data_IF_870203605120
#
_entry.id   IF_870203605120
#
_cell.length_a   1.000
_cell.length_b   1.000
_cell.length_c   1.000
_cell.angle_alpha   90.00
_cell.angle_beta   90.00
_cell.angle_gamma   90.00
#
_symmetry.space_group_name_H-M   'P 1'
#
loop_
_entity.id
_entity.type
_entity.pdbx_description
1 polymer ?
#
# COMPACT_ATOMS: atom_id res chain seq x y z
N UNK A 1 -4.39 3.62 7.21
CA UNK A 1 -5.31 2.91 7.03
C UNK A 1 -5.90 1.99 5.82
N UNK A 2 -4.72 1.49 5.27
CA UNK A 2 -4.97 0.37 4.14
C UNK A 2 -4.88 -0.97 4.25
N UNK A 3 -4.63 -2.03 5.80
CA UNK A 3 -4.63 -3.33 5.71
C UNK A 3 -5.15 -3.57 6.93
N UNK A 4 -6.55 -3.61 7.28
CA UNK A 4 -6.76 -3.68 8.32
C UNK A 4 -7.63 -5.39 8.34
N UNK A 5 -8.03 -5.68 6.90
CA UNK A 5 -9.24 -6.71 6.34
C UNK A 5 -8.43 -7.34 5.09
N UNK A 6 -7.24 -7.70 5.26
CA UNK A 6 -6.68 -9.19 4.50
C UNK A 6 -7.17 -10.30 5.21
N UNK A 7 -8.42 -10.97 4.55
CA UNK A 7 -9.01 -12.32 5.02
C UNK A 7 -7.53 -12.98 4.77
N UNK A 8 -7.16 -13.84 6.14
CA UNK A 8 -6.26 -14.90 5.76
C UNK A 8 -6.32 -15.83 4.44
N UNK A 9 -5.45 -15.42 3.73
CA UNK A 9 -5.13 -16.46 2.25
C UNK A 9 -5.02 -17.75 2.25
N UNK A 10 -6.05 -18.80 2.41
CA UNK A 10 -5.81 -19.97 2.71
C UNK A 10 -5.55 -20.66 1.21
N UNK A 11 -5.14 -20.90 0.60
CA UNK A 11 -4.17 -21.65 -0.63
C UNK A 11 -4.76 -23.04 -0.78
N UNK A 12 -5.76 -23.42 -0.23
CA UNK A 12 -6.15 -24.89 0.12
C UNK A 12 -7.20 -25.08 -0.96
N UNK A 13 -7.01 -24.85 -2.21
CA UNK A 13 -7.62 -25.16 -3.60
C UNK A 13 -7.42 -26.58 -4.18
N UNK A 14 -8.34 -27.74 -3.83
CA UNK A 14 -8.29 -28.74 -4.78
C UNK A 14 -8.80 -28.42 -6.09
N UNK A 15 -7.99 -27.89 -6.77
CA UNK A 15 -8.54 -28.41 -8.82
C UNK A 15 -8.75 -29.42 -8.54
N UNK A 16 -9.51 -30.29 -8.84
CA UNK A 16 -10.41 -31.55 -9.11
C UNK A 16 -10.61 -31.64 -10.72
N UNK A 17 -9.16 -31.92 -11.38
CA UNK A 17 -8.68 -31.93 -12.98
C UNK A 17 -9.28 -33.46 -13.32
N UNK A 18 -10.36 -33.88 -13.69
CA UNK A 18 -11.11 -35.08 -13.65
C UNK A 18 -9.72 -35.68 -15.08
N UNK A 19 -9.10 -37.05 -14.55
CA UNK A 19 -8.08 -37.71 -14.93
C UNK A 19 -6.63 -37.22 -14.90
N UNK A 20 -6.33 -36.53 -14.22
CA UNK A 20 -4.71 -36.05 -14.20
C UNK A 20 -4.29 -36.70 -12.30
N UNK A 21 -2.92 -36.70 -12.63
CA UNK A 21 -2.54 -36.69 -11.04
C UNK A 21 -2.70 -35.91 -9.86
N UNK A 22 -3.30 -36.50 -9.37
CA UNK A 22 -4.34 -35.41 -8.26
C UNK A 22 -2.50 -34.90 -7.57
N UNK A 23 -2.34 -33.28 -7.49
CA UNK A 23 -1.05 -32.48 -7.23
C UNK A 23 -1.95 -32.21 -5.79
N UNK A 24 -1.57 -32.93 -4.73
CA UNK A 24 -1.75 -32.17 -3.57
C UNK A 24 -1.06 -30.75 -2.88
N UNK A 25 -1.93 -29.58 -3.12
CA UNK A 25 -0.90 -28.91 -2.56
C UNK A 25 -0.86 -28.84 -0.82
N UNK A 26 0.20 -28.91 -0.16
CA UNK A 26 0.47 -28.45 0.88
C UNK A 26 -0.60 -27.69 1.67
N UNK A 27 -1.10 -27.31 2.46
CA UNK A 27 -1.85 -26.95 2.87
C UNK A 27 -1.13 -25.40 4.24
N UNK A 28 -1.09 -24.13 2.80
CA UNK A 28 0.22 -22.94 3.56
C UNK A 28 -0.83 -22.20 3.70
N UNK A 29 -1.04 -21.79 5.26
CA UNK A 29 -1.89 -20.40 5.51
C UNK A 29 -0.56 -19.29 5.89
N UNK A 30 -1.14 -17.98 5.35
CA UNK A 30 -0.11 -16.86 5.57
C UNK A 30 -1.03 -15.90 6.57
N UNK A 31 -0.16 -15.65 7.70
CA UNK A 31 -0.40 -14.59 8.55
C UNK A 31 0.50 -13.23 8.65
N UNK A 32 0.59 -12.22 9.61
CA UNK A 32 1.46 -11.87 9.61
C UNK A 32 2.45 -12.39 10.85
N UNK A 33 3.84 -11.65 11.02
CA UNK A 33 4.61 -12.38 11.85
C UNK A 33 3.96 -12.57 13.28
N UNK A 34 4.21 -13.75 14.18
CA UNK A 34 3.86 -13.76 14.80
C UNK A 34 2.31 -14.08 15.40
N UNK A 35 1.62 -14.69 14.02
CA UNK A 35 0.14 -14.46 14.26
C UNK A 35 -0.26 -13.20 14.14
N UNK A 36 0.17 -12.04 14.47
CA UNK A 36 -0.45 -10.73 14.45
C UNK A 36 -1.73 -10.34 13.82
N UNK A 37 -2.36 -10.19 14.74
CA UNK A 37 -4.42 -10.31 14.69
C UNK A 37 -4.85 -11.68 14.40
N UNK A 38 -4.18 -12.53 14.55
CA UNK A 38 -4.58 -14.12 14.75
C UNK A 38 -5.57 -14.24 15.93
N UNK A 39 -6.89 -14.96 15.57
CA UNK A 39 -7.51 -15.17 17.10
C UNK A 39 -6.58 -15.97 17.77
N UNK A 40 -6.99 -15.95 19.42
CA UNK A 40 -6.02 -16.52 20.34
C UNK A 40 -5.82 -17.90 20.73
N UNK A 41 -6.62 -18.62 20.00
CA UNK A 41 -6.23 -20.20 20.35
C UNK A 41 -5.11 -20.26 19.11
N UNK A 42 -4.64 -19.94 17.76
CA UNK A 42 -3.99 -20.30 17.04
C UNK A 42 -2.48 -19.88 17.73
N UNK A 43 -2.14 -18.57 18.44
CA UNK A 43 -1.33 -18.36 19.38
C UNK A 43 -1.11 -18.54 20.90
N UNK A 44 -1.84 -19.97 21.32
CA UNK A 44 -1.84 -20.35 22.07
C UNK A 44 -1.53 -21.98 22.49
N UNK A 45 -1.14 -22.29 20.93
CA UNK A 45 -1.00 -23.51 20.47
C UNK A 45 0.79 -23.87 20.00
N UNK A 46 1.59 -22.38 19.87
CA UNK A 46 2.45 -22.55 19.58
C UNK A 46 3.56 -22.00 20.74
N UNK A 47 4.40 -22.17 21.37
CA UNK A 47 5.06 -21.60 22.71
C UNK A 47 6.49 -20.40 21.66
N UNK A 48 6.52 -19.26 22.30
CA UNK A 48 7.87 -18.56 21.50
C UNK A 48 6.93 -17.35 20.74
N UNK A 49 5.40 -17.36 20.89
CA UNK A 49 5.32 -15.92 19.72
C UNK A 49 5.02 -14.53 20.36
N UNK A 50 5.91 -13.62 19.83
CA UNK A 50 5.91 -12.75 20.65
C UNK A 50 5.25 -11.26 19.48
N UNK A 51 4.15 -11.42 19.59
CA UNK A 51 3.31 -10.38 18.95
C UNK A 51 3.70 -8.68 18.65
N UNK A 52 4.59 -8.50 18.00
CA UNK A 52 4.56 -6.67 18.64
C UNK A 52 4.15 -6.38 16.86
N UNK A 53 3.53 -5.10 17.20
CA UNK A 53 2.49 -4.08 16.68
C UNK A 53 3.90 -3.41 15.85
N UNK A 54 4.63 -2.51 16.19
CA UNK A 54 5.87 -1.94 16.20
C UNK A 54 6.49 -2.87 14.89
N UNK A 55 7.27 -3.87 15.17
CA UNK A 55 8.14 -5.02 14.66
C UNK A 55 7.36 -5.73 13.46
N UNK A 56 5.76 -5.79 13.53
CA UNK A 56 5.27 -7.24 12.97
C UNK A 56 4.14 -6.69 11.91
N UNK A 57 4.39 -5.50 12.14
CA UNK A 57 3.04 -4.72 11.00
C UNK A 57 3.66 -4.37 9.64
N UNK A 58 2.66 -4.88 8.48
CA UNK A 58 3.21 -4.27 7.15
C UNK A 58 2.72 -2.72 7.30
N UNK A 59 3.83 -1.68 6.96
CA UNK A 59 3.96 -0.42 6.47
C UNK A 59 4.64 0.03 5.24
N UNK A 60 3.77 1.04 4.65
CA UNK A 60 3.57 2.01 3.49
C UNK A 60 3.98 3.28 3.96
N UNK A 61 5.05 3.91 3.95
CA UNK A 61 5.11 5.28 4.16
C UNK A 61 4.88 5.96 2.82
N UNK A 62 4.24 6.96 2.12
CA UNK A 62 4.10 7.28 1.32
C UNK A 62 4.14 8.94 0.95
N UNK A 63 4.77 9.90 0.06
CA UNK A 63 5.08 11.23 0.43
C UNK A 63 3.17 12.08 -0.43
N UNK A 64 2.68 12.74 0.94
CA UNK A 64 1.52 13.29 0.64
C UNK A 64 1.07 14.33 -1.08
N UNK A 65 1.84 15.23 -0.98
CA UNK A 65 1.75 15.44 -2.61
C UNK A 65 2.07 14.61 -4.03
N UNK A 66 2.82 13.58 -3.95
CA UNK A 66 3.19 12.47 -5.00
C UNK A 66 1.99 11.18 -4.87
N UNK A 67 1.92 11.04 -3.91
CA UNK A 67 1.71 9.07 -3.72
C UNK A 67 2.76 8.38 -4.03
N UNK A 68 4.06 9.25 -3.95
CA UNK A 68 4.85 8.15 -4.24
C UNK A 68 5.76 7.14 -3.09
N UNK A 69 5.14 6.29 -2.84
CA UNK A 69 5.92 5.46 -1.74
C UNK A 69 7.68 5.25 -1.74
N UNK A 70 8.19 6.15 -0.14
CA UNK A 70 9.19 6.39 0.04
C UNK A 70 10.08 5.28 0.61
N UNK A 71 9.60 4.18 1.49
CA UNK A 71 9.37 3.28 2.18
C UNK A 71 8.72 2.39 2.61
N UNK A 72 8.88 1.16 2.25
CA UNK A 72 7.71 0.18 2.84
C UNK A 72 8.21 -1.25 3.06
N UNK A 73 7.05 -1.83 4.23
CA UNK A 73 8.23 -2.89 4.69
C UNK A 73 6.70 -3.74 4.68
N UNK A 74 6.50 -4.96 3.88
CA UNK A 74 6.01 -5.93 3.52
C UNK A 74 6.29 -7.46 4.64
N UNK A 75 5.52 -7.82 5.63
CA UNK A 75 6.03 -9.03 6.62
C UNK A 75 4.85 -10.02 6.11
N UNK A 76 5.24 -11.25 5.77
CA UNK A 76 4.64 -12.39 5.41
C UNK A 76 4.89 -13.26 6.95
N UNK A 77 4.21 -14.30 7.29
CA UNK A 77 4.77 -15.45 7.77
C UNK A 77 3.83 -16.59 7.09
N UNK A 78 5.05 -17.86 7.18
CA UNK A 78 4.15 -19.09 6.57
C UNK A 78 3.95 -20.07 7.23
N UNK A 79 2.90 -20.42 7.37
CA UNK A 79 2.44 -21.52 8.12
C UNK A 79 1.53 -22.94 8.05
N UNK A 80 1.84 -23.93 8.42
CA UNK A 80 1.31 -24.84 8.15
C UNK A 80 0.15 -25.81 9.10
N UNK A 81 -0.21 -26.79 8.64
CA UNK A 81 -1.25 -27.52 9.79
C UNK A 81 -0.71 -28.88 10.03
N UNK A 82 0.41 -28.64 11.19
CA UNK A 82 0.35 -30.63 11.60
C UNK A 82 -0.83 -31.09 12.16
N UNK A 83 -1.03 -32.03 11.71
CA UNK A 83 -1.98 -33.36 11.65
C UNK A 83 -1.04 -34.53 12.16
N UNK A 84 -1.77 -35.33 13.12
CA UNK A 84 -1.25 -36.42 13.42
C UNK A 84 -1.68 -37.27 12.57
N UNK A 85 -0.23 -38.41 11.80
CA UNK A 85 -0.27 -39.21 11.39
C UNK A 85 -0.27 -40.33 11.49
N UNK A 86 -1.44 -41.62 12.34
CA UNK A 86 -1.16 -42.75 12.82
C UNK A 86 -0.51 -44.09 12.14
N UNK A 87 0.51 -43.49 11.12
CA UNK A 87 1.56 -44.50 10.81
C UNK A 87 2.79 -43.52 10.85
N UNK A 88 2.88 -42.61 11.55
CA UNK A 88 4.21 -42.16 12.13
C UNK A 88 4.03 -41.60 13.95
N UNK A 89 4.60 -42.66 14.18
CA UNK A 89 5.23 -42.81 15.85
C UNK A 89 5.38 -40.72 16.29
N UNK A 90 6.13 -40.60 15.74
CA UNK A 90 7.06 -38.93 15.85
C UNK A 90 5.80 -37.88 15.89
N UNK A 91 4.64 -38.37 15.32
CA UNK A 91 3.72 -37.40 14.89
C UNK A 91 2.00 -38.15 15.55
N UNK A 92 2.19 -38.77 15.96
CA UNK A 92 0.77 -39.46 16.05
C UNK A 92 0.48 -39.06 18.01
N UNK A 93 1.50 -38.48 18.80
CA UNK A 93 1.11 -37.37 20.18
C UNK A 93 1.21 -36.14 19.43
N UNK A 94 1.28 -35.64 18.23
CA UNK A 94 0.77 -34.21 17.80
C UNK A 94 -0.60 -33.69 18.05
N UNK A 95 -0.99 -32.48 19.06
CA UNK A 95 -1.96 -32.15 18.41
C UNK A 95 -2.60 -31.31 16.90
N UNK A 96 -3.60 -31.51 16.56
CA UNK A 96 -3.69 -30.64 15.10
C UNK A 96 -3.06 -29.15 15.19
N UNK A 97 -2.49 -28.31 15.11
CA UNK A 97 -2.15 -27.38 15.05
C UNK A 97 -1.59 -26.21 14.22
N UNK A 98 -1.77 -25.07 14.20
CA UNK A 98 -0.90 -24.11 13.12
C UNK A 98 0.77 -23.77 13.25
N UNK A 99 1.59 -24.20 12.83
CA UNK A 99 2.82 -24.22 13.10
C UNK A 99 3.67 -23.38 11.95
N UNK A 100 4.22 -22.32 12.61
CA UNK A 100 4.64 -21.16 11.97
C UNK A 100 6.07 -22.00 11.16
N UNK A 101 6.61 -21.63 9.74
CA UNK A 101 7.66 -22.66 9.44
C UNK A 101 8.81 -21.22 8.92
N UNK A 102 8.04 -20.23 8.19
CA UNK A 102 9.23 -19.04 7.96
C UNK A 102 8.22 -17.58 7.83
N UNK A 103 9.05 -16.11 8.18
CA UNK A 103 8.29 -15.37 7.87
C UNK A 103 9.71 -14.69 6.94
N UNK A 104 8.99 -13.54 6.22
CA UNK A 104 9.74 -13.34 5.34
C UNK A 104 9.16 -11.69 5.47
N UNK A 105 10.44 -10.86 5.36
CA UNK A 105 10.33 -9.38 5.01
C UNK A 105 10.69 -8.88 3.82
N UNK A 106 10.08 -8.45 3.41
CA UNK A 106 10.27 -7.55 1.77
C UNK A 106 10.31 -6.11 2.08
N UNK A 107 11.39 -5.86 1.76
CA UNK A 107 11.38 -4.51 2.41
C UNK A 107 12.03 -2.83 0.85
N UNK A 108 11.17 -2.20 0.86
CA UNK A 108 11.97 -1.29 0.25
C UNK A 108 12.05 0.00 0.83
N UNK A 109 13.18 0.90 0.29
CA UNK A 109 13.69 1.78 0.76
C UNK A 109 14.47 2.81 -0.34
N UNK A 110 13.71 3.59 -0.65
CA UNK A 110 14.25 4.70 -1.88
C UNK A 110 15.71 5.33 -1.41
N UNK A 111 16.65 5.09 -2.17
CA UNK A 111 18.09 5.96 -1.57
C UNK A 111 18.20 7.54 -1.72
N UNK A 112 18.63 8.18 -1.04
CA UNK A 112 18.42 9.18 -1.19
C UNK A 112 18.69 10.00 -2.32
N UNK A 113 19.36 9.70 -2.81
CA UNK A 113 19.34 9.96 -4.28
C UNK A 113 18.32 9.88 -5.48
N UNK A 114 17.68 8.85 -5.17
CA UNK A 114 16.41 8.67 -6.35
C UNK A 114 15.32 9.29 -5.38
N UNK A 115 14.97 10.03 -4.20
CA UNK A 115 14.67 10.75 -3.38
C UNK A 115 14.92 11.74 -3.87
N UNK A 116 15.84 12.41 -4.47
CA UNK A 116 15.97 13.80 -4.47
C UNK A 116 15.38 13.87 -5.93
N UNK A 117 16.01 13.29 -7.04
CA UNK A 117 15.66 13.29 -8.27
C UNK A 117 13.71 13.09 -8.47
N UNK A 118 13.53 12.21 -7.74
CA UNK A 118 11.57 12.37 -7.90
C UNK A 118 11.36 13.57 -6.97
N UNK A 119 11.60 14.18 -6.24
CA UNK A 119 11.60 15.12 -5.39
C UNK A 119 11.89 16.67 -6.94
N UNK A 120 13.09 16.41 -7.32
CA UNK A 120 13.27 17.45 -7.87
C UNK A 120 12.91 17.91 -9.55
N UNK A 121 12.02 16.18 -9.71
CA UNK A 121 11.24 16.24 -10.82
C UNK A 121 9.73 15.87 -10.80
N UNK A 122 9.19 16.24 -9.81
CA UNK A 122 8.00 15.82 -9.36
C UNK A 122 7.40 17.33 -8.45
N UNK A 123 7.78 17.64 -7.35
CA UNK A 123 7.45 18.64 -6.60
C UNK A 123 7.97 20.36 -7.11
N UNK A 124 9.14 20.14 -7.60
CA UNK A 124 9.60 21.22 -8.40
C UNK A 124 8.75 21.75 -9.60
N UNK A 125 8.68 20.75 -10.33
CA UNK A 125 7.88 21.12 -11.69
C UNK A 125 6.65 21.40 -11.54
N UNK A 126 5.68 20.50 -10.14
CA UNK A 126 4.63 20.99 -9.55
C UNK A 126 4.59 23.13 -9.49
N UNK A 127 5.23 22.81 -8.50
CA UNK A 127 5.40 24.23 -7.68
C UNK A 127 5.65 25.02 -8.89
N UNK A 128 6.50 25.12 -10.52
CA UNK A 128 6.95 25.75 -11.15
C UNK A 128 5.68 26.48 -11.95
N UNK A 129 4.89 24.71 -12.37
CA UNK A 129 3.58 25.13 -12.75
C UNK A 129 2.29 25.77 -12.55
N UNK A 130 2.21 25.60 -11.13
CA UNK A 130 1.06 26.30 -10.34
C UNK A 130 2.04 28.09 -10.26
N UNK A 131 3.17 28.70 -9.68
CA UNK A 131 3.41 29.67 -10.40
C UNK A 131 3.17 30.18 -11.56
N UNK A 132 3.17 29.85 -12.58
CA UNK A 132 2.80 30.15 -14.00
C UNK A 132 1.60 30.21 -14.52
N UNK A 133 0.92 29.21 -14.17
CA UNK A 133 -0.74 29.08 -13.83
C UNK A 133 -1.34 30.62 -13.12
N UNK A 134 -0.95 30.70 -11.55
CA UNK A 134 -1.31 32.06 -11.15
C UNK A 134 -1.35 33.38 -11.90
N UNK A 135 0.45 33.49 -12.30
CA UNK A 135 0.76 34.46 -13.09
C UNK A 135 -0.22 34.67 -14.14
N UNK A 136 -0.01 33.82 -15.35
CA UNK A 136 -1.30 33.64 -16.18
C UNK A 136 -2.86 34.42 -16.23
N UNK A 137 -3.11 34.04 -14.50
CA UNK A 137 -4.08 34.07 -14.49
C UNK A 137 -4.50 35.48 -13.87
N UNK A 138 -3.86 35.79 -12.91
CA UNK A 138 -3.25 37.49 -12.79
C UNK A 138 -3.26 38.46 -13.89
N UNK A 139 -2.21 37.97 -15.15
CA UNK A 139 -1.72 39.09 -16.26
C UNK A 139 -3.47 39.32 -17.30
N UNK A 140 -4.14 37.90 -17.43
CA UNK A 140 -5.51 38.04 -18.06
C UNK A 140 -6.70 38.69 -17.52
N UNK A 141 -6.69 38.51 -15.94
CA UNK A 141 -7.76 39.66 -15.23
C UNK A 141 -7.31 41.12 -15.61
N UNK A 142 -5.98 41.12 -15.28
CA UNK A 142 -5.35 43.19 -16.17
C UNK A 142 -5.89 43.03 -17.22
N UNK A 143 -5.53 41.94 -17.86
CA UNK A 143 -6.04 42.71 -19.87
C UNK A 143 -7.94 42.68 -19.82
N UNK A 144 -8.06 42.01 -19.14
CA UNK A 144 -9.84 41.82 -19.58
C UNK A 144 -10.59 43.28 -18.86
N UNK A 145 -9.95 44.21 -17.66
CA UNK A 145 -10.57 45.05 -16.68
C UNK A 145 -9.69 46.15 -17.66
N UNK A 146 -8.91 46.25 -18.29
CA UNK A 146 -7.99 47.25 -18.91
C UNK A 146 -8.98 47.42 -20.29
N UNK A 147 -9.42 46.59 -21.14
CA UNK A 147 -10.47 46.16 -22.17
C UNK A 147 -11.92 47.05 -21.86
N UNK A 148 -12.43 46.15 -20.51
CA UNK A 148 -13.78 47.03 -20.32
C UNK A 148 -13.46 48.12 -20.11
N UNK A 149 -12.03 49.25 -19.48
CA UNK A 149 -12.19 50.51 -19.09
C UNK A 149 -12.47 50.93 -20.32
N UNK A 150 -11.41 50.48 -21.48
CA UNK A 150 -11.39 51.53 -22.87
C UNK A 150 -12.79 51.43 -23.54
N UNK A 151 -13.46 50.21 -23.08
CA UNK A 151 -14.66 50.45 -24.00
C UNK A 151 -15.60 51.14 -23.30
N UNK A 152 -15.76 51.49 -22.11
CA UNK A 152 -16.76 52.10 -21.42
C UNK A 152 -16.23 53.42 -22.15
N UNK A 153 -15.04 53.92 -21.47
CA UNK A 153 -14.25 55.35 -22.10
C UNK A 153 -14.68 55.73 -23.52
N UNK A 154 -14.56 54.54 -24.36
CA UNK A 154 -14.80 54.75 -25.92
C UNK A 154 -16.66 55.12 -25.95
N UNK A 155 -17.22 54.38 -25.48
CA UNK A 155 -18.68 54.14 -25.36
C UNK A 155 -19.44 56.13 -24.92
N UNK A 156 -18.93 56.16 -23.75
CA UNK A 156 -19.31 57.69 -23.10
C UNK A 156 -18.46 58.69 -24.10
N UNK A 157 -17.40 58.59 -24.78
CA UNK A 157 -17.05 59.71 -25.52
C UNK A 157 -17.69 59.90 -27.08
N UNK A 158 -18.44 58.78 -27.71
CA UNK A 158 -19.45 58.64 -28.90
C UNK A 158 -20.65 59.32 -27.78
N UNK A 159 -21.48 58.92 -27.18
CA UNK A 159 -22.59 59.75 -26.47
C UNK A 159 -22.28 61.21 -26.53
N UNK A 160 -21.25 61.89 -26.12
CA UNK A 160 -21.16 63.06 -25.88
C UNK A 160 -20.89 63.87 -26.89
N UNK A 161 -20.75 63.43 -28.10
CA UNK A 161 -20.14 63.89 -29.32
C UNK A 161 -21.58 64.08 -30.35
N UNK A 162 -22.57 63.70 -29.90
CA UNK A 162 -24.00 63.60 -30.76
C UNK A 162 -24.68 64.53 -30.14
#
# INVERSE_FOLDING_TARGET
MIFKSAPSLSLSGSVERNNGPVIKYAPVILTLPHMLGAAQEYRKLVKGLEPNLKKHETFIEVQHLTGTPLQGGKRVQFNMFLKPINQITLTENLTTSLVPTIWVEEGIALNQEMVNVLKKSLINTLAVLDIVHYTLFIAGIIVAVVSVVIFISQRQKRVAVK
#
